data_IF_663227470702
#
_entry.id   IF_663227470702
#
_cell.length_a   1.000
_cell.length_b   1.000
_cell.length_c   1.000
_cell.angle_alpha   90.00
_cell.angle_beta   90.00
_cell.angle_gamma   90.00
#
_symmetry.space_group_name_H-M   'P 1'
#
loop_
_entity.id
_entity.type
_entity.pdbx_description
1 polymer ?
#
# COMPACT_ATOMS: atom_id res chain seq x y z
N UNK A 1 13.76 -10.29 -26.82
CA UNK A 1 13.81 -8.98 -27.70
C UNK A 1 13.51 -7.65 -27.17
N UNK A 2 14.51 -6.74 -27.27
CA UNK A 2 14.86 -5.18 -26.90
C UNK A 2 14.34 -4.22 -27.48
N UNK A 3 13.91 -4.14 -28.87
CA UNK A 3 14.17 -3.68 -29.52
C UNK A 3 13.39 -2.18 -29.25
N UNK A 4 12.16 -2.14 -28.79
CA UNK A 4 11.08 -1.01 -28.35
C UNK A 4 11.32 -0.71 -26.98
N UNK A 5 11.66 -1.36 -25.99
CA UNK A 5 11.95 -0.77 -24.91
C UNK A 5 13.59 -0.48 -24.35
N UNK A 6 14.07 -1.16 -24.91
CA UNK A 6 15.95 -1.44 -24.46
C UNK A 6 16.07 -2.00 -22.78
N UNK A 7 14.63 -3.20 -22.57
CA UNK A 7 14.56 -3.90 -21.38
C UNK A 7 14.69 -4.99 -21.93
N UNK A 8 15.17 -6.11 -20.75
CA UNK A 8 15.07 -7.30 -20.66
C UNK A 8 13.93 -8.12 -20.79
N UNK A 9 13.12 -8.47 -21.91
CA UNK A 9 11.47 -8.93 -21.87
C UNK A 9 11.13 -9.84 -20.45
N UNK A 10 10.23 -9.45 -19.79
CA UNK A 10 9.98 -10.12 -18.47
C UNK A 10 8.52 -9.97 -18.68
N UNK A 11 7.34 -11.04 -17.76
CA UNK A 11 6.19 -10.90 -17.73
C UNK A 11 5.77 -10.08 -16.27
N UNK A 12 5.22 -8.92 -16.38
CA UNK A 12 4.95 -8.18 -15.34
C UNK A 12 3.35 -8.11 -14.85
N UNK A 13 3.36 -7.99 -13.91
CA UNK A 13 2.19 -7.78 -12.65
C UNK A 13 2.14 -7.32 -11.95
N UNK A 14 1.18 -6.00 -12.37
CA UNK A 14 1.57 -4.83 -11.25
C UNK A 14 0.03 -4.44 -10.01
N UNK A 15 0.23 -4.71 -8.82
CA UNK A 15 -0.60 -5.03 -8.23
C UNK A 15 -1.15 -3.40 -7.30
N UNK A 16 -1.78 -2.68 -7.72
CA UNK A 16 -2.19 -1.61 -7.27
C UNK A 16 -2.87 -1.77 -5.56
N UNK A 17 -2.65 -1.20 -4.94
CA UNK A 17 -3.58 -1.04 -3.38
C UNK A 17 -3.34 0.14 -3.10
N UNK A 18 -4.63 0.78 -2.35
CA UNK A 18 -5.33 2.18 -1.98
C UNK A 18 -5.46 1.62 -0.16
N UNK A 19 -4.57 2.79 0.60
CA UNK A 19 -5.21 2.96 2.23
C UNK A 19 -5.91 4.23 1.95
N UNK A 20 -7.13 4.13 2.72
CA UNK A 20 -7.95 5.83 2.78
C UNK A 20 -8.10 5.43 4.52
N UNK A 21 -7.51 6.36 5.33
CA UNK A 21 -8.07 6.61 5.88
C UNK A 21 -7.90 8.13 6.52
N UNK A 22 -8.49 8.70 7.81
CA UNK A 22 -8.61 9.64 8.22
C UNK A 22 -7.99 9.54 9.57
N UNK A 23 -7.40 10.99 10.27
CA UNK A 23 -6.99 10.82 11.81
C UNK A 23 -8.35 11.59 12.12
N UNK A 24 -9.03 11.22 13.14
CA UNK A 24 -10.32 11.84 13.73
C UNK A 24 -9.76 12.57 14.85
N UNK A 25 -9.48 14.05 15.47
CA UNK A 25 -9.15 15.09 16.64
C UNK A 25 -10.37 15.21 17.23
N UNK A 26 -10.98 14.83 18.52
CA UNK A 26 -12.37 15.39 18.90
C UNK A 26 -13.25 14.67 18.89
N UNK A 27 -14.74 15.53 18.96
CA UNK A 27 -15.51 14.70 18.93
C UNK A 27 -16.30 14.45 17.50
N UNK A 28 -16.14 13.19 17.05
CA UNK A 28 -16.03 12.17 15.88
C UNK A 28 -17.38 12.63 15.03
N UNK A 29 -18.68 13.08 15.82
CA UNK A 29 -19.55 12.82 14.96
C UNK A 29 -20.15 14.48 14.09
N UNK A 30 -19.81 14.36 13.34
CA UNK A 30 -20.49 15.40 12.26
C UNK A 30 -21.31 14.99 11.77
N UNK A 31 -22.30 15.99 11.71
CA UNK A 31 -23.81 16.26 11.36
C UNK A 31 -24.37 14.96 11.35
N UNK A 32 -24.38 13.93 12.98
CA UNK A 32 -24.64 13.05 13.57
C UNK A 32 -24.23 11.70 12.76
N UNK A 33 -23.01 11.94 11.93
CA UNK A 33 -21.94 10.58 11.47
C UNK A 33 -21.07 9.69 11.73
N UNK A 34 -20.93 9.08 12.01
CA UNK A 34 -19.59 8.44 12.88
C UNK A 34 -18.83 8.42 11.89
N UNK A 35 -17.08 8.61 12.20
CA UNK A 35 -16.16 8.25 11.49
C UNK A 35 -16.12 7.50 10.32
N UNK A 36 -16.05 6.28 11.16
CA UNK A 36 -16.74 5.38 9.91
C UNK A 36 -17.39 5.17 9.01
N UNK A 37 -18.86 5.60 9.45
CA UNK A 37 -19.91 6.07 8.06
C UNK A 37 -19.31 6.78 7.36
N UNK A 38 -18.82 7.96 7.74
CA UNK A 38 -18.17 9.19 6.67
C UNK A 38 -17.20 8.74 6.00
N UNK A 39 -16.11 7.64 6.66
CA UNK A 39 -14.73 6.79 5.44
C UNK A 39 -15.58 6.01 5.15
N UNK A 40 -16.39 5.60 5.11
CA UNK A 40 -17.13 4.66 4.02
C UNK A 40 -18.37 5.31 2.71
N UNK A 41 -18.51 6.55 2.88
CA UNK A 41 -19.11 7.30 1.87
C UNK A 41 -17.90 7.91 0.99
N UNK A 42 -17.13 8.45 1.68
CA UNK A 42 -15.58 8.86 0.42
C UNK A 42 -15.01 7.62 0.09
N UNK A 43 -15.29 6.51 0.27
CA UNK A 43 -14.49 5.05 -0.49
C UNK A 43 -15.69 5.29 -0.95
N UNK A 44 -16.88 4.95 -1.22
CA UNK A 44 -17.51 4.94 -1.99
C UNK A 44 -17.47 5.57 -3.27
N UNK A 45 -17.61 6.71 -3.03
CA UNK A 45 -17.77 7.97 -3.86
C UNK A 45 -16.24 8.03 -4.69
N UNK A 46 -14.82 7.33 -3.93
CA UNK A 46 -14.25 7.09 -4.74
C UNK A 46 -13.83 6.05 -5.80
N UNK A 47 -14.72 4.74 -5.03
CA UNK A 47 -14.92 3.59 -6.18
C UNK A 47 -15.48 4.31 -7.40
N UNK A 48 -16.65 4.68 -7.15
CA UNK A 48 -17.49 5.52 -8.24
C UNK A 48 -16.75 6.35 -9.03
N UNK A 49 -15.90 7.23 -8.70
CA UNK A 49 -14.86 7.77 -9.07
C UNK A 49 -14.09 7.28 -10.39
N UNK A 50 -13.38 6.27 -9.66
CA UNK A 50 -12.72 5.42 -10.32
C UNK A 50 -13.14 4.57 -11.39
N UNK A 51 -14.50 4.30 -11.22
CA UNK A 51 -15.24 3.34 -12.27
C UNK A 51 -15.74 4.38 -12.90
N UNK A 52 -16.02 5.68 -12.81
CA UNK A 52 -16.37 6.94 -14.25
C UNK A 52 -14.87 7.00 -15.40
N UNK A 53 -14.10 6.65 -14.36
CA UNK A 53 -12.61 6.86 -15.53
C UNK A 53 -11.77 5.66 -15.97
N UNK A 54 -13.22 4.73 -15.86
CA UNK A 54 -12.83 2.91 -16.42
C UNK A 54 -11.87 2.40 -15.60
N UNK A 55 -11.64 2.78 -14.71
CA UNK A 55 -10.36 1.68 -13.89
C UNK A 55 -11.42 1.05 -12.47
N UNK A 56 -10.95 0.06 -12.73
CA UNK A 56 -11.51 -1.37 -12.02
C UNK A 56 -10.98 -0.88 -10.24
N UNK A 57 -12.31 -1.02 -9.24
CA UNK A 57 -11.42 -1.09 -7.79
C UNK A 57 -12.18 -2.27 -7.43
N UNK A 58 -11.71 -2.72 -6.23
CA UNK A 58 -12.11 -3.95 -5.58
C UNK A 58 -12.21 -3.48 -4.21
N UNK A 59 -13.10 -3.36 -2.97
CA UNK A 59 -12.79 -3.10 -1.77
C UNK A 59 -12.11 -4.42 -1.26
N UNK A 60 -10.87 -4.55 -0.23
CA UNK A 60 -10.41 -5.40 0.16
C UNK A 60 -11.33 -5.23 1.76
N UNK A 61 -11.53 -7.04 2.06
CA UNK A 61 -11.90 -7.67 3.20
C UNK A 61 -10.45 -7.71 3.89
N UNK A 62 -10.87 -7.99 5.53
CA UNK A 62 -9.93 -8.64 6.26
C UNK A 62 -9.21 -9.55 5.94
N UNK A 63 -9.26 -10.98 5.43
CA UNK A 63 -9.06 -11.65 4.92
C UNK A 63 -7.79 -11.62 3.08
N UNK A 64 -8.62 -10.49 2.51
CA UNK A 64 -7.30 -9.97 1.77
C UNK A 64 -6.61 -9.17 1.96
N UNK A 65 -6.38 -8.36 2.92
CA UNK A 65 -5.26 -7.75 4.11
C UNK A 65 -4.73 -8.22 4.45
N UNK A 66 -5.15 -9.33 5.23
CA UNK A 66 -4.33 -10.57 6.11
C UNK A 66 -3.30 -11.52 4.78
N UNK A 67 -3.96 -11.78 3.56
CA UNK A 67 -3.14 -12.54 2.85
C UNK A 67 -2.33 -12.15 1.92
N UNK A 68 -2.17 -10.70 1.90
CA UNK A 68 -1.55 -9.39 1.12
C UNK A 68 -0.25 -9.60 2.37
N UNK A 69 -0.77 -9.45 3.46
CA UNK A 69 0.73 -9.15 4.49
C UNK A 69 1.30 -10.09 4.69
N UNK A 70 0.14 -11.29 5.27
CA UNK A 70 0.95 -12.55 5.62
C UNK A 70 2.39 -12.94 4.42
N UNK A 71 1.85 -12.84 3.49
CA UNK A 71 3.08 -12.90 2.25
C UNK A 71 4.10 -12.35 2.25
N UNK A 72 3.46 -10.89 2.82
CA UNK A 72 5.03 -9.59 2.36
C UNK A 72 5.88 -9.87 3.84
N UNK A 73 5.41 -10.04 4.55
CA UNK A 73 6.08 -10.32 6.52
C UNK A 73 6.53 -11.43 6.16
N UNK A 74 6.34 -12.59 5.60
CA UNK A 74 6.96 -14.09 5.50
C UNK A 74 7.30 -14.34 3.91
N UNK A 75 8.23 -13.74 3.52
CA UNK A 75 7.89 -13.85 1.94
C UNK A 75 9.04 -15.19 2.10
N UNK A 76 9.62 -15.64 2.61
CA UNK A 76 10.32 -16.91 2.37
C UNK A 76 10.37 -18.07 4.24
N UNK A 77 8.82 -18.42 4.35
CA UNK A 77 8.61 -19.13 5.34
C UNK A 77 9.12 -20.16 5.38
N UNK A 78 9.95 -20.83 6.42
CA UNK A 78 10.51 -21.92 6.17
C UNK A 78 10.28 -23.20 7.24
N UNK A 79 9.47 -22.92 8.17
CA UNK A 79 8.86 -23.38 9.23
C UNK A 79 8.43 -25.00 8.71
N UNK A 80 7.90 -25.57 7.53
CA UNK A 80 7.36 -26.70 7.23
C UNK A 80 8.07 -26.93 6.34
N UNK A 81 9.80 -26.52 5.83
CA UNK A 81 10.48 -27.11 4.68
C UNK A 81 11.04 -26.02 3.93
N UNK A 82 11.77 -26.14 2.63
CA UNK A 82 12.39 -24.83 2.19
C UNK A 82 11.67 -24.79 1.27
N UNK A 83 10.80 -25.86 0.44
CA UNK A 83 10.21 -25.93 -1.01
C UNK A 83 9.43 -25.29 -1.18
N UNK A 84 8.77 -24.83 -2.69
CA UNK A 84 7.40 -24.14 -2.66
C UNK A 84 6.40 -24.67 -2.05
N UNK A 85 6.44 -25.54 -2.06
CA UNK A 85 5.00 -26.40 -1.56
C UNK A 85 4.92 -26.05 -0.70
N UNK A 86 6.37 -26.15 0.24
CA UNK A 86 5.84 -26.17 2.23
C UNK A 86 5.47 -25.10 2.20
N UNK A 87 6.30 -23.97 1.37
CA UNK A 87 5.46 -22.66 1.71
C UNK A 87 4.01 -22.47 1.26
N UNK A 88 3.59 -22.83 0.14
CA UNK A 88 2.04 -22.44 0.06
C UNK A 88 1.74 -23.45 1.10
N UNK A 89 1.40 -24.15 1.45
CA UNK A 89 1.05 -24.97 2.79
C UNK A 89 1.06 -24.26 3.57
N UNK A 90 2.18 -23.26 4.06
CA UNK A 90 2.46 -22.42 5.14
C UNK A 90 1.42 -21.51 5.01
N UNK A 91 0.99 -20.68 3.97
CA UNK A 91 0.00 -19.72 3.68
C UNK A 91 -1.66 -19.92 3.81
N UNK A 92 -1.40 -21.65 3.45
CA UNK A 92 -3.04 -21.92 3.45
C UNK A 92 -2.96 -22.07 5.27
N UNK A 93 -2.49 -22.95 5.92
CA UNK A 93 -2.54 -22.99 7.39
C UNK A 93 -2.39 -21.32 7.98
N UNK A 94 -1.51 -20.68 7.41
CA UNK A 94 -1.83 -19.34 7.79
C UNK A 94 -2.76 -17.72 7.78
N UNK A 95 -3.86 -18.88 7.37
CA UNK A 95 -4.97 -18.35 6.35
C UNK A 95 -5.89 -17.05 7.23
N UNK A 96 -6.39 -16.23 6.94
CA UNK A 96 -7.69 -15.87 8.17
C UNK A 96 -8.54 -16.53 7.68
N UNK A 97 -9.19 -16.86 9.35
CA UNK A 97 -10.36 -17.91 9.03
C UNK A 97 -11.31 -17.31 8.68
N UNK A 98 -12.27 -18.50 7.74
CA UNK A 98 -13.58 -18.28 7.24
C UNK A 98 -14.85 -17.40 8.71
N UNK A 99 -15.63 -16.72 7.88
CA UNK A 99 -16.54 -16.51 8.84
C UNK A 99 -17.75 -17.71 8.46
N UNK A 100 -17.94 -18.52 9.87
CA UNK A 100 -18.92 -19.56 10.08
C UNK A 100 -20.00 -19.14 10.37
N UNK A 101 -20.64 -17.92 10.88
CA UNK A 101 -21.83 -17.20 10.84
C UNK A 101 -21.75 -15.87 9.93
N UNK A 102 -23.00 -15.41 9.42
CA UNK A 102 -22.80 -14.09 8.45
C UNK A 102 -23.00 -12.84 9.97
N UNK A 103 -21.43 -11.89 9.65
CA UNK A 103 -21.46 -11.23 11.13
C UNK A 103 -20.94 -11.47 12.65
N UNK A 104 -20.51 -12.82 12.46
CA UNK A 104 -20.30 -13.37 13.34
C UNK A 104 -18.58 -12.70 13.96
N UNK A 105 -18.58 -11.88 15.17
CA UNK A 105 -16.83 -12.07 15.36
C UNK A 105 -15.94 -12.75 16.38
N UNK A 106 -15.36 -13.21 16.00
CA UNK A 106 -14.34 -14.23 16.06
C UNK A 106 -13.92 -14.41 17.45
N UNK A 107 -14.62 -15.30 17.91
CA UNK A 107 -14.22 -15.79 19.33
C UNK A 107 -13.27 -15.23 19.72
N UNK A 108 -12.88 -14.44 20.60
CA UNK A 108 -12.01 -13.48 20.94
C UNK A 108 -10.22 -14.62 21.49
N UNK A 109 -10.03 -15.09 20.68
CA UNK A 109 -9.27 -16.78 21.04
C UNK A 109 -7.98 -15.94 21.25
N UNK A 110 -7.69 -14.91 21.68
CA UNK A 110 -6.62 -13.47 21.46
C UNK A 110 -5.39 -13.47 21.20
N UNK A 111 -6.40 -13.53 19.67
CA UNK A 111 -5.23 -13.53 18.58
C UNK A 111 -5.39 -11.86 17.62
N UNK A 112 -5.12 -10.55 17.95
CA UNK A 112 -5.21 -9.73 17.17
C UNK A 112 -4.83 -9.82 16.00
N UNK A 113 -5.33 -9.35 14.83
CA UNK A 113 -4.80 -9.06 13.69
C UNK A 113 -3.66 -8.92 13.33
N UNK A 114 -2.35 -8.16 13.97
CA UNK A 114 -1.20 -7.85 13.98
C UNK A 114 -0.47 -9.43 14.50
N UNK A 115 -1.07 -10.26 15.23
CA UNK A 115 -0.36 -11.58 15.73
C UNK A 115 -0.35 -12.77 14.72
N UNK A 116 -1.43 -12.52 14.00
CA UNK A 116 -1.60 -13.48 12.66
C UNK A 116 -0.33 -13.02 11.78
N UNK A 117 0.19 -12.14 11.77
CA UNK A 117 1.20 -11.70 10.42
C UNK A 117 2.45 -11.95 10.63
N UNK A 118 2.49 -12.34 11.87
CA UNK A 118 4.51 -12.95 12.15
C UNK A 118 4.62 -14.41 12.71
N UNK A 119 5.09 -14.84 11.95
CA UNK A 119 5.25 -16.42 12.19
C UNK A 119 7.13 -16.59 12.71
N UNK A 120 8.08 -15.10 12.01
CA UNK A 120 9.11 -15.00 11.92
C UNK A 120 9.41 -13.94 13.15
N UNK A 121 10.40 -14.00 13.27
CA UNK A 121 11.08 -12.37 14.45
C UNK A 121 11.56 -11.64 13.40
N UNK A 122 11.06 -10.76 13.03
CA UNK A 122 12.28 -9.65 11.54
C UNK A 122 12.90 -9.55 12.70
N UNK A 123 14.44 -9.24 11.85
CA UNK A 123 15.98 -8.41 12.20
C UNK A 123 16.21 -7.53 12.09
N UNK A 124 16.68 -6.44 12.47
CA UNK A 124 17.09 -5.10 12.20
C UNK A 124 18.62 -5.35 12.15
N UNK A 125 19.18 -4.58 11.18
CA UNK A 125 20.40 -4.60 11.09
C UNK A 125 20.69 -3.08 10.91
N UNK A 126 21.36 -2.60 11.82
CA UNK A 126 21.32 -1.02 12.25
C UNK A 126 22.36 -0.51 11.20
N UNK A 127 23.49 -1.48 11.10
CA UNK A 127 24.61 -1.06 10.47
C UNK A 127 24.74 -1.04 8.81
N UNK A 128 23.34 -1.96 8.48
CA UNK A 128 23.57 -1.80 6.64
C UNK A 128 22.23 -0.91 6.69
N UNK A 129 21.51 -0.66 7.57
CA UNK A 129 20.01 0.24 7.17
C UNK A 129 19.13 -0.95 6.74
N UNK A 130 19.48 -2.85 7.20
CA UNK A 130 18.13 -3.31 6.52
C UNK A 130 17.21 -3.95 7.47
N UNK A 131 16.22 -4.28 7.15
CA UNK A 131 15.04 -5.30 7.79
C UNK A 131 15.26 -6.73 7.14
N UNK A 132 15.36 -7.59 7.97
CA UNK A 132 15.55 -8.69 7.04
C UNK A 132 14.09 -9.74 8.04
N UNK A 133 13.61 -10.37 7.04
CA UNK A 133 12.37 -10.87 6.80
C UNK A 133 12.19 -12.64 6.37
N UNK A 134 12.43 -13.68 7.28
CA UNK A 134 12.43 -15.15 6.98
C UNK A 134 13.94 -15.00 6.17
N UNK A 135 15.04 -13.99 6.66
CA UNK A 135 16.13 -14.18 6.26
C UNK A 135 16.47 -13.58 5.39
N UNK A 136 15.21 -12.29 4.36
CA UNK A 136 15.52 -11.66 3.44
C UNK A 136 15.16 -10.41 3.84
N UNK A 137 16.36 -9.54 2.91
CA UNK A 137 16.92 -8.22 3.33
C UNK A 137 15.95 -7.28 2.70
N UNK A 138 15.23 -6.15 3.39
CA UNK A 138 14.29 -5.58 3.13
C UNK A 138 15.10 -4.02 3.13
N UNK A 139 15.26 -3.28 2.60
CA UNK A 139 15.32 -1.72 2.53
C UNK A 139 14.22 -0.74 1.92
N UNK A 140 14.00 0.38 2.85
CA UNK A 140 13.32 1.46 2.44
C UNK A 140 14.47 2.48 1.94
N UNK A 141 13.72 3.24 1.54
CA UNK A 141 14.78 3.93 0.18
C UNK A 141 13.34 5.15 0.07
N UNK A 142 14.21 6.51 0.75
CA UNK A 142 13.35 7.55 0.93
C UNK A 142 13.74 8.32 -0.53
N UNK A 143 12.73 8.61 -1.55
CA UNK A 143 13.30 10.10 -2.20
C UNK A 143 12.53 11.15 -1.53
N UNK A 144 13.20 12.17 -1.83
CA UNK A 144 13.20 14.03 -1.66
C UNK A 144 11.74 13.64 -2.34
N UNK A 145 11.06 15.23 -1.49
CA UNK A 145 9.35 15.66 -2.04
C UNK A 145 9.42 15.93 -3.45
N UNK A 146 8.21 15.55 -3.76
CA UNK A 146 8.29 16.02 -5.18
C UNK A 146 8.19 17.56 -5.35
N UNK A 147 8.72 18.08 -5.73
CA UNK A 147 8.80 20.25 -6.10
C UNK A 147 7.64 19.83 -7.17
N UNK A 148 8.08 19.65 -8.26
CA UNK A 148 6.24 19.66 -9.13
C UNK A 148 5.41 18.54 -8.90
N UNK A 149 3.75 18.49 -9.42
CA UNK A 149 2.98 17.75 -9.39
C UNK A 149 3.45 16.36 -10.28
N UNK A 150 3.83 15.33 -10.62
CA UNK A 150 3.85 13.81 -11.23
C UNK A 150 3.37 14.20 -12.12
N UNK A 151 3.32 14.23 -13.65
CA UNK A 151 3.01 14.46 -15.03
C UNK A 151 1.91 12.70 -14.94
N UNK A 152 1.08 12.57 -15.40
CA UNK A 152 0.21 11.51 -15.66
C UNK A 152 1.58 10.49 -15.95
N UNK A 153 0.97 9.05 -15.75
CA UNK A 153 2.35 7.98 -15.88
C UNK A 153 3.75 8.42 -15.98
N UNK A 154 3.99 9.36 -15.06
CA UNK A 154 5.48 9.89 -15.06
C UNK A 154 6.08 8.47 -14.60
N UNK A 155 5.64 7.74 -13.41
CA UNK A 155 6.61 6.53 -12.92
C UNK A 155 5.63 5.27 -13.59
N UNK A 156 4.72 4.83 -13.92
CA UNK A 156 4.06 3.84 -13.99
C UNK A 156 3.67 3.78 -15.25
N UNK A 157 3.56 4.67 -16.49
CA UNK A 157 3.19 4.67 -17.73
C UNK A 157 4.35 4.86 -18.64
N UNK A 158 3.85 4.24 -20.04
CA UNK A 158 5.01 4.31 -20.75
C UNK A 158 5.62 5.66 -21.35
N UNK A 159 6.60 5.94 -21.22
CA UNK A 159 7.44 6.99 -22.10
C UNK A 159 8.19 7.00 -23.13
N UNK A 160 8.21 7.54 -23.59
CA UNK A 160 9.33 7.74 -24.86
C UNK A 160 10.95 8.66 -24.12
N UNK A 161 11.57 7.83 -23.85
CA UNK A 161 13.25 7.94 -23.39
C UNK A 161 13.97 8.05 -24.45
N UNK A 162 14.11 9.32 -24.92
CA UNK A 162 15.11 8.88 -26.96
C UNK A 162 14.64 7.98 -27.65
N UNK A 163 14.95 6.80 -28.00
CA UNK A 163 14.76 5.81 -28.98
C UNK A 163 13.85 4.76 -28.12
N UNK A 164 14.04 4.77 -26.85
CA UNK A 164 13.35 3.46 -25.80
C UNK A 164 11.82 3.99 -25.55
N UNK A 165 11.01 3.03 -25.57
CA UNK A 165 9.43 3.33 -24.67
C UNK A 165 9.43 2.45 -24.02
N UNK A 166 9.54 3.11 -22.64
CA UNK A 166 9.04 2.05 -21.15
C UNK A 166 8.75 2.70 -20.21
N UNK A 167 8.21 2.00 -19.16
CA UNK A 167 8.04 2.93 -17.46
C UNK A 167 9.09 2.66 -16.98
N UNK A 168 9.66 3.75 -16.26
CA UNK A 168 10.02 4.03 -15.16
C UNK A 168 10.47 2.75 -14.30
N UNK A 169 9.37 2.64 -13.55
CA UNK A 169 9.17 1.64 -12.72
C UNK A 169 9.53 -0.21 -13.47
N UNK A 170 9.56 0.46 -14.27
CA UNK A 170 10.05 -1.85 -15.48
C UNK A 170 11.54 -1.47 -15.14
N UNK A 171 11.82 -0.32 -15.12
CA UNK A 171 13.74 -0.76 -14.35
C UNK A 171 14.59 -1.10 -13.29
N UNK A 172 13.03 -0.92 -12.38
CA UNK A 172 13.15 -1.07 -11.14
C UNK A 172 13.70 -2.89 -10.96
N UNK A 173 14.14 -3.12 -9.72
CA UNK A 173 14.64 -4.71 -9.44
C UNK A 173 13.08 -5.13 -9.32
N UNK A 174 13.22 -6.62 -9.65
CA UNK A 174 11.81 -7.57 -9.06
C UNK A 174 11.36 -7.41 -7.59
N UNK A 175 10.18 -7.45 -7.20
CA UNK A 175 9.94 -7.07 -6.18
C UNK A 175 10.01 -5.90 -5.14
N UNK A 176 10.46 -4.77 -6.32
CA UNK A 176 10.51 -3.49 -5.59
C UNK A 176 8.86 -3.27 -5.67
N UNK A 177 8.34 -2.41 -4.54
CA UNK A 177 7.49 -1.82 -4.19
C UNK A 177 7.67 -0.10 -3.87
N UNK A 178 6.51 0.47 -4.45
CA UNK A 178 6.59 2.25 -4.36
C UNK A 178 5.14 2.10 -3.30
N UNK A 179 5.59 3.15 -2.75
CA UNK A 179 4.82 3.63 -1.75
C UNK A 179 4.64 5.33 -2.35
N UNK A 180 3.38 5.50 -1.95
CA UNK A 180 3.17 7.13 -2.38
C UNK A 180 1.79 7.39 -1.39
N UNK A 181 2.30 8.13 -0.48
CA UNK A 181 1.03 8.72 0.31
C UNK A 181 0.44 10.24 -0.10
N UNK A 182 -0.42 10.33 -0.49
CA UNK A 182 -0.97 11.56 -0.68
C UNK A 182 -1.87 12.37 0.46
N UNK A 183 -1.83 13.72 0.45
CA UNK A 183 -2.53 14.25 2.05
C UNK A 183 -3.45 15.51 0.92
N UNK A 184 -5.09 14.87 1.06
CA UNK A 184 -5.59 16.09 0.71
C UNK A 184 -5.80 16.94 1.96
N UNK A 185 -5.67 18.07 1.70
CA UNK A 185 -5.91 19.14 2.55
C UNK A 185 -7.05 19.76 1.78
N UNK A 186 -8.20 20.71 2.63
CA UNK A 186 -9.28 21.71 2.08
C UNK A 186 -8.49 22.92 1.68
N UNK A 187 -9.27 23.22 0.40
CA UNK A 187 -8.39 24.74 0.21
C UNK A 187 -8.74 25.47 0.60
N UNK A 188 -9.74 25.96 1.70
CA UNK A 188 -10.07 26.92 2.77
C UNK A 188 -9.12 26.92 3.69
N UNK A 189 -8.81 25.90 4.15
CA UNK A 189 -7.74 25.38 5.33
C UNK A 189 -6.26 26.22 4.93
N UNK A 190 -5.85 25.42 3.31
CA UNK A 190 -4.52 25.89 2.86
C UNK A 190 -4.63 27.39 2.62
N UNK A 191 -5.71 27.93 1.77
CA UNK A 191 -5.60 29.73 2.25
C UNK A 191 -5.58 30.15 3.36
N UNK A 192 -5.78 29.70 4.35
CA UNK A 192 -6.00 30.57 5.58
C UNK A 192 -4.58 30.23 6.21
N UNK A 193 -3.66 28.84 6.34
CA UNK A 193 -2.78 29.11 6.05
C UNK A 193 -1.87 29.98 6.02
N UNK A 194 -1.74 30.10 4.68
CA UNK A 194 -0.60 30.87 3.51
C UNK A 194 -1.53 32.85 3.81
N UNK A 195 -2.64 32.89 3.98
CA UNK A 195 -2.74 34.40 5.03
C UNK A 195 -2.40 34.53 6.27
N UNK A 196 -2.37 33.52 6.67
CA UNK A 196 -1.49 33.64 8.41
C UNK A 196 0.19 33.84 8.07
N UNK A 197 0.61 32.87 7.34
CA UNK A 197 2.50 33.36 6.83
C UNK A 197 2.63 34.43 6.36
N UNK A 198 1.55 34.90 5.22
CA UNK A 198 1.79 36.19 4.77
C UNK A 198 2.04 37.14 5.19
N UNK A 199 0.54 37.11 6.45
CA UNK A 199 0.67 38.31 7.29
C UNK A 199 2.16 38.49 8.51
N UNK A 200 2.52 37.12 8.84
CA UNK A 200 3.64 37.13 9.13
C UNK A 200 5.16 37.27 8.98
N UNK A 201 4.66 37.40 7.92
CA UNK A 201 6.59 37.43 6.58
C UNK A 201 6.59 38.80 6.29
N UNK A 202 5.26 39.79 6.48
CA UNK A 202 4.85 41.20 6.35
C UNK A 202 5.63 41.52 8.12
N UNK A 203 6.65 41.77 8.14
CA UNK A 203 6.99 42.61 9.22
C UNK A 203 6.19 43.97 9.83
#
# INVERSE_FOLDING_TARGET
DTVVTRLRWRGQTRRVRMVVYRRATGQASRRGQTPEQMLNIVCDRLCGGLANAGIQARRMVAADVHDWLLRWLNPRPAMLGPSTEDRERFYALARYPDETEAGEIELASGRDFSQRLFFGQPRSDVEHGTWYFDGMPHRVLITDRLRMPPGTGHLTGETRKGDAINTLFDQMPEDTLLCLTMVATPQDVLESDLNHLAKKAVG
#
